data_IF_581781145062
#
_entry.id   IF_581781145062
#
_cell.length_a   1.000
_cell.length_b   1.000
_cell.length_c   1.000
_cell.angle_alpha   90.00
_cell.angle_beta   90.00
_cell.angle_gamma   90.00
#
_symmetry.space_group_name_H-M   'P 1'
#
loop_
_entity.id
_entity.type
_entity.pdbx_description
1 polymer ?
#
# COMPACT_ATOMS: atom_id res chain seq x y z
N UNK A 1 -8.11 -23.93 14.92
CA UNK A 1 -9.36 -24.22 14.56
C UNK A 1 -10.38 -23.33 14.86
N UNK A 2 -10.75 -22.49 15.90
CA UNK A 2 -11.80 -21.30 15.80
C UNK A 2 -11.07 -20.30 14.98
N UNK A 3 -9.99 -19.81 14.81
CA UNK A 3 -9.68 -18.87 13.93
C UNK A 3 -9.96 -19.56 12.87
N UNK A 4 -9.79 -20.20 11.82
CA UNK A 4 -10.20 -20.73 10.20
C UNK A 4 -11.59 -20.94 10.57
N UNK A 5 -12.21 -21.46 11.25
CA UNK A 5 -13.93 -21.80 11.47
C UNK A 5 -14.66 -20.21 11.42
N UNK A 6 -14.19 -18.97 12.57
CA UNK A 6 -14.35 -17.54 12.18
C UNK A 6 -14.19 -17.01 10.92
N UNK A 7 -12.88 -17.83 10.06
CA UNK A 7 -12.59 -17.18 9.11
C UNK A 7 -13.53 -17.47 8.00
N UNK A 8 -13.53 -18.54 7.52
CA UNK A 8 -14.37 -19.26 6.99
C UNK A 8 -15.81 -19.12 7.00
N UNK A 9 -16.72 -18.55 8.12
CA UNK A 9 -18.19 -18.83 8.25
C UNK A 9 -18.53 -17.18 8.55
N UNK A 10 -17.53 -16.52 8.80
CA UNK A 10 -18.25 -14.68 8.87
C UNK A 10 -17.20 -14.22 8.40
N UNK A 11 -15.82 -13.89 8.50
CA UNK A 11 -14.72 -13.30 7.69
C UNK A 11 -14.98 -13.16 6.11
N UNK A 12 -14.57 -14.39 5.26
CA UNK A 12 -14.48 -14.48 4.13
C UNK A 12 -16.06 -13.79 3.65
N UNK A 13 -17.22 -14.46 4.20
CA UNK A 13 -18.38 -14.11 3.41
C UNK A 13 -18.73 -12.67 3.33
N UNK A 14 -18.46 -11.78 4.63
CA UNK A 14 -18.68 -10.42 4.61
C UNK A 14 -17.74 -9.48 4.02
N UNK A 15 -16.66 -9.77 4.45
CA UNK A 15 -15.36 -9.27 3.00
C UNK A 15 -15.87 -9.49 1.55
N UNK A 16 -16.16 -9.99 0.96
CA UNK A 16 -16.36 -11.00 -0.13
C UNK A 16 -17.57 -9.89 -0.17
N UNK A 17 -18.45 -9.86 0.13
CA UNK A 17 -20.15 -8.98 0.29
C UNK A 17 -19.50 -7.79 0.24
N UNK A 18 -18.89 -6.70 1.27
CA UNK A 18 -18.21 -5.58 1.30
C UNK A 18 -17.30 -5.29 -0.41
N UNK A 19 -16.35 -6.40 -0.71
CA UNK A 19 -15.79 -6.31 -1.53
C UNK A 19 -16.74 -5.95 -3.01
N UNK A 20 -17.80 -6.89 -3.42
CA UNK A 20 -18.88 -6.56 -4.00
C UNK A 20 -19.54 -5.44 -4.39
N UNK A 21 -19.88 -5.13 -3.35
CA UNK A 21 -20.78 -3.51 -2.93
C UNK A 21 -20.28 -2.38 -2.98
N UNK A 22 -19.06 -2.82 -2.73
CA UNK A 22 -17.90 -1.21 -2.38
C UNK A 22 -17.18 -1.40 -3.77
N UNK A 23 -16.72 -2.18 -4.36
CA UNK A 23 -16.08 -2.24 -5.72
C UNK A 23 -16.78 -2.09 -6.85
N UNK A 24 -18.25 -2.25 -6.83
CA UNK A 24 -19.13 -2.06 -8.04
C UNK A 24 -19.43 -0.49 -7.99
N UNK A 25 -20.02 -0.09 -6.51
CA UNK A 25 -20.15 1.54 -6.17
C UNK A 25 -18.72 2.05 -7.07
N UNK A 26 -17.27 1.49 -6.50
CA UNK A 26 -16.20 2.63 -6.67
C UNK A 26 -15.70 2.25 -8.04
N UNK A 27 -15.89 1.34 -9.10
CA UNK A 27 -16.54 1.16 -10.21
C UNK A 27 -17.04 2.58 -10.82
N UNK A 28 -18.53 2.90 -10.63
CA UNK A 28 -19.31 3.89 -11.07
C UNK A 28 -18.48 5.30 -10.45
N UNK A 29 -18.13 5.57 -9.28
CA UNK A 29 -17.73 6.82 -8.94
C UNK A 29 -16.50 6.87 -9.85
N UNK A 30 -15.53 5.95 -9.91
CA UNK A 30 -14.38 5.72 -10.80
C UNK A 30 -14.84 6.71 -12.63
N UNK A 31 -15.77 5.67 -12.69
CA UNK A 31 -16.31 6.61 -14.31
C UNK A 31 -17.05 7.81 -14.27
N UNK A 32 -17.49 7.81 -13.48
CA UNK A 32 -17.84 9.49 -13.20
C UNK A 32 -17.16 10.59 -12.82
N UNK A 33 -16.13 10.34 -11.57
CA UNK A 33 -15.30 10.89 -11.31
C UNK A 33 -13.98 11.01 -11.40
N UNK A 34 -13.28 11.17 -12.65
CA UNK A 34 -11.77 10.58 -12.97
C UNK A 34 -10.72 11.31 -12.22
N UNK A 35 -10.99 11.84 -11.38
CA UNK A 35 -10.22 12.06 -9.90
C UNK A 35 -9.83 11.48 -8.92
N UNK A 36 -10.34 10.38 -9.02
CA UNK A 36 -10.12 8.81 -7.60
C UNK A 36 -10.58 8.91 -6.40
N UNK A 37 -10.59 10.40 -6.26
CA UNK A 37 -10.89 10.65 -4.75
C UNK A 37 -12.09 10.08 -3.96
N UNK A 38 -13.19 9.93 -4.71
CA UNK A 38 -14.54 9.43 -3.97
C UNK A 38 -14.44 8.22 -3.86
N UNK A 39 -13.58 7.31 -5.05
CA UNK A 39 -13.48 5.54 -4.94
C UNK A 39 -12.64 5.82 -3.61
N UNK A 40 -11.10 6.98 -3.55
CA UNK A 40 -10.35 6.62 -2.44
C UNK A 40 -11.15 6.42 -1.07
N UNK A 41 -11.99 7.37 -1.22
CA UNK A 41 -12.39 7.76 0.45
C UNK A 41 -13.84 6.27 0.82
N UNK A 42 -14.40 5.61 -0.61
CA UNK A 42 -15.09 4.45 -0.34
C UNK A 42 -14.32 3.46 -0.02
N UNK A 43 -13.11 2.59 -0.48
CA UNK A 43 -12.16 2.14 -0.01
C UNK A 43 -11.68 1.99 1.50
N UNK A 44 -11.81 3.62 1.82
CA UNK A 44 -11.63 3.53 3.24
C UNK A 44 -12.69 3.50 4.13
N UNK A 45 -13.25 3.28 3.89
CA UNK A 45 -14.82 2.59 4.81
C UNK A 45 -14.80 0.95 4.33
N UNK A 46 -14.49 0.57 3.06
CA UNK A 46 -14.18 -0.73 2.51
C UNK A 46 -13.22 -1.54 3.70
N UNK A 47 -12.42 -0.79 4.25
CA UNK A 47 -10.74 -1.07 4.76
C UNK A 47 -11.40 -1.47 6.01
N UNK A 48 -12.12 -0.19 6.61
CA UNK A 48 -12.29 -0.27 7.87
C UNK A 48 -13.55 -1.46 8.30
N UNK A 49 -14.46 -1.27 7.28
CA UNK A 49 -15.49 -2.89 7.89
C UNK A 49 -14.45 -4.10 7.42
N UNK A 50 -13.49 -4.32 6.63
CA UNK A 50 -12.88 -5.41 6.06
C UNK A 50 -11.85 -5.51 8.01
N UNK A 51 -11.30 -4.64 8.80
CA UNK A 51 -10.50 -4.45 9.73
C UNK A 51 -11.14 -5.04 11.30
N UNK A 52 -12.59 -4.75 11.30
CA UNK A 52 -13.37 -4.22 12.28
C UNK A 52 -13.88 -5.86 12.18
N UNK A 53 -14.46 -6.58 10.87
CA UNK A 53 -15.13 -8.10 10.50
C UNK A 53 -13.83 -8.62 11.28
N UNK A 54 -12.80 -8.33 10.55
CA UNK A 54 -11.56 -9.37 11.28
C UNK A 54 -10.90 -9.05 12.66
N UNK A 55 -11.30 -8.54 13.36
CA UNK A 55 -11.14 -8.08 14.45
C UNK A 55 -9.29 -7.34 14.45
N UNK A 56 -9.01 -6.90 13.21
CA UNK A 56 -7.55 -6.27 13.46
C UNK A 56 -7.85 -4.74 14.04
N UNK A 57 -7.43 -4.34 14.75
CA UNK A 57 -6.94 -3.13 15.28
C UNK A 57 -5.24 -2.84 15.26
N UNK A 58 -5.44 -1.27 14.70
CA UNK A 58 -4.51 -0.45 14.65
C UNK A 58 -4.00 0.72 15.03
N UNK A 59 -2.67 0.76 15.62
CA UNK A 59 -2.13 2.01 16.34
C UNK A 59 -1.22 2.44 15.30
N UNK A 60 -1.66 3.43 15.21
CA UNK A 60 -0.74 4.65 14.13
C UNK A 60 -0.15 5.98 15.12
N UNK A 61 1.77 6.03 14.52
CA UNK A 61 1.87 7.35 14.91
C UNK A 61 3.07 7.80 14.22
N UNK A 62 3.41 9.38 14.02
CA UNK A 62 4.49 10.16 13.60
C UNK A 62 3.79 10.89 12.18
N UNK A 63 2.46 10.70 12.26
CA UNK A 63 1.39 11.70 11.71
C UNK A 63 2.29 13.42 11.69
N UNK A 64 2.50 13.74 13.08
CA UNK A 64 2.84 14.81 12.99
C UNK A 64 4.00 15.60 12.00
N UNK A 65 4.46 14.29 11.62
CA UNK A 65 6.13 14.64 10.61
C UNK A 65 5.02 15.37 9.42
N UNK A 66 4.13 15.16 8.80
CA UNK A 66 3.55 15.15 7.74
C UNK A 66 2.51 16.45 7.55
N UNK A 67 2.82 17.03 6.14
CA UNK A 67 1.94 17.97 6.13
C UNK A 67 1.14 17.63 5.14
N UNK A 68 0.07 17.96 5.59
CA UNK A 68 -1.72 17.36 4.81
C UNK A 68 -1.59 18.26 3.79
N UNK A 69 -1.36 19.22 3.58
CA UNK A 69 -1.25 19.91 1.82
C UNK A 69 -0.44 19.27 1.16
N UNK A 70 0.65 18.54 1.19
CA UNK A 70 1.68 18.40 0.38
C UNK A 70 1.10 16.93 0.23
N UNK A 71 1.60 16.43 -1.02
CA UNK A 71 1.58 14.76 -1.87
C UNK A 71 3.06 14.13 -1.44
N UNK A 72 3.27 12.99 -1.47
CA UNK A 72 3.98 11.95 -0.78
C UNK A 72 4.24 10.39 -1.64
N UNK A 73 5.58 10.48 -1.41
CA UNK A 73 5.33 9.17 -1.84
C UNK A 73 5.87 8.47 -0.47
N UNK A 74 4.98 7.33 -0.33
CA UNK A 74 4.58 6.80 1.15
C UNK A 74 5.46 5.34 0.44
N UNK A 75 6.77 5.00 1.30
CA UNK A 75 7.41 3.64 0.97
C UNK A 75 7.49 2.77 2.33
N UNK A 76 6.16 1.72 1.69
CA UNK A 76 6.04 0.60 3.38
C UNK A 76 6.03 -0.75 2.90
N UNK A 77 6.95 -1.47 4.07
CA UNK A 77 7.13 -2.72 3.95
C UNK A 77 5.84 -3.34 3.76
N UNK A 78 5.69 -4.89 3.24
CA UNK A 78 4.65 -5.66 2.40
C UNK A 78 5.04 -6.73 3.53
N UNK A 79 4.04 -7.12 4.01
CA UNK A 79 4.15 -8.31 4.65
C UNK A 79 2.62 -9.12 4.75
N UNK A 80 1.73 -8.57 4.78
CA UNK A 80 0.02 -8.90 4.37
C UNK A 80 -0.33 -8.30 3.48
N UNK A 81 -1.68 -9.17 3.22
CA UNK A 81 -2.62 -8.63 1.83
C UNK A 81 -3.38 -6.96 2.99
N UNK A 82 -3.51 -7.28 4.01
CA UNK A 82 -4.17 -6.92 5.17
C UNK A 82 -3.11 -5.47 5.45
N UNK A 83 -1.81 -5.34 4.67
CA UNK A 83 -1.25 -4.13 4.46
C UNK A 83 -1.85 -2.76 3.96
N UNK A 84 -2.37 -3.47 3.01
CA UNK A 84 -3.31 -2.31 1.60
C UNK A 84 -4.82 -1.81 2.60
N UNK A 85 -6.13 -2.59 3.21
CA UNK A 85 -6.69 -1.56 3.91
C UNK A 85 -6.28 -0.87 5.31
N UNK A 86 -5.11 -1.43 5.91
CA UNK A 86 -4.70 -0.71 6.67
C UNK A 86 -3.88 0.37 6.84
N UNK A 87 -3.33 0.62 5.43
CA UNK A 87 -3.11 1.78 4.84
C UNK A 87 -4.37 2.84 4.55
N UNK A 88 -5.37 2.32 3.78
CA UNK A 88 -6.36 2.75 3.29
C UNK A 88 -7.36 3.61 4.45
N UNK A 89 -7.32 2.54 5.39
CA UNK A 89 -8.47 3.17 6.83
C UNK A 89 -7.65 4.08 7.40
N UNK A 90 -6.67 3.97 7.75
CA UNK A 90 -5.22 4.65 9.20
C UNK A 90 -5.36 5.62 7.97
N UNK A 91 -4.11 6.35 6.99
CA UNK A 91 -3.21 6.80 6.16
C UNK A 91 -4.22 7.99 5.89
N UNK A 92 -4.48 9.30 6.98
CA UNK A 92 -5.28 10.47 6.25
C UNK A 92 -5.29 11.13 5.23
N UNK A 93 -4.53 10.42 4.00
CA UNK A 93 -4.20 11.12 3.13
C UNK A 93 -4.78 10.66 1.62
N UNK A 94 -5.38 10.83 0.20
CA UNK A 94 -5.71 10.60 -0.48
C UNK A 94 -4.32 10.10 -1.71
N UNK A 95 -4.71 8.98 -1.52
CA UNK A 95 -3.21 8.30 -1.88
C UNK A 95 -3.84 7.17 -3.72
N UNK A 96 -3.05 6.73 -4.40
CA UNK A 96 -3.12 5.68 -5.15
C UNK A 96 -1.54 4.38 -4.95
N UNK A 97 -2.37 3.55 -5.43
CA UNK A 97 -1.54 2.23 -4.88
C UNK A 97 -0.73 1.73 -6.73
N UNK A 98 0.61 1.64 -6.44
CA UNK A 98 1.42 1.27 -7.69
C UNK A 98 1.07 -0.25 -8.06
N UNK A 99 0.82 -0.86 -9.02
CA UNK A 99 0.22 -2.27 -9.10
C UNK A 99 1.20 -2.46 -10.30
N UNK A 100 0.87 -4.30 -10.89
CA UNK A 100 1.34 -4.36 -11.91
C UNK A 100 0.30 -4.38 -13.08
N UNK A 101 0.63 -4.00 -14.16
CA UNK A 101 -0.27 -3.79 -15.10
C UNK A 101 -1.03 -5.24 -15.92
N UNK A 102 -0.48 -6.32 -15.20
CA UNK A 102 -1.26 -7.37 -15.95
C UNK A 102 -2.36 -7.48 -14.81
N UNK A 103 -2.77 -7.21 -13.86
CA UNK A 103 -3.73 -7.30 -13.35
C UNK A 103 -4.81 -6.47 -13.67
N UNK A 104 -4.94 -5.59 -14.98
CA UNK A 104 -5.65 -4.29 -16.01
C UNK A 104 -6.55 -6.09 -16.30
N UNK A 105 -6.08 -7.52 -16.61
CA UNK A 105 -6.60 -8.51 -17.40
C UNK A 105 -7.45 -9.07 -16.20
N UNK A 106 -7.33 -8.86 -14.99
CA UNK A 106 -8.15 -9.44 -14.27
C UNK A 106 -9.69 -8.66 -14.09
N UNK A 107 -10.85 -9.83 -14.63
CA UNK A 107 -11.96 -8.68 -14.63
C UNK A 107 -12.27 -7.92 -13.14
N UNK A 108 -13.22 -6.93 -13.47
CA UNK A 108 -13.72 -5.94 -11.94
C UNK A 108 -12.67 -5.60 -10.86
N UNK A 109 -11.46 -6.53 -10.47
CA UNK A 109 -10.45 -5.96 -9.78
C UNK A 109 -9.59 -4.69 -11.11
N UNK A 110 -8.94 -5.02 -11.99
CA UNK A 110 -8.57 -4.40 -13.48
C UNK A 110 -9.46 -3.05 -13.29
N UNK A 111 -10.78 -3.29 -13.82
CA UNK A 111 -11.57 -2.04 -13.91
C UNK A 111 -11.62 -1.42 -13.04
N UNK A 112 -11.65 -1.84 -11.74
CA UNK A 112 -11.14 -0.76 -10.06
C UNK A 112 -10.17 0.12 -10.37
N UNK A 113 -9.47 -0.70 -10.43
CA UNK A 113 -7.39 0.07 -10.09
C UNK A 113 -7.44 0.88 -11.17
N UNK A 114 -8.28 0.83 -12.39
CA UNK A 114 -7.88 1.45 -13.57
C UNK A 114 -8.74 2.85 -13.29
N UNK A 115 -10.04 2.53 -13.28
CA UNK A 115 -11.04 3.84 -13.05
C UNK A 115 -10.94 4.49 -11.47
N UNK A 116 -10.36 4.11 -10.40
CA UNK A 116 -10.29 4.51 -9.61
C UNK A 116 -8.60 5.29 -9.72
N UNK A 117 -8.02 4.97 -10.75
CA UNK A 117 -7.16 6.10 -10.84
C UNK A 117 -5.80 5.81 -10.41
N UNK A 118 -5.29 4.52 -9.68
CA UNK A 118 -4.34 3.82 -9.75
C UNK A 118 -3.24 3.62 -10.56
N UNK A 119 -2.29 3.53 -10.41
CA UNK A 119 -0.66 3.44 -11.19
C UNK A 119 -0.26 1.89 -11.79
N UNK A 120 -0.60 2.14 -13.06
CA UNK A 120 -0.13 0.46 -13.43
C UNK A 120 1.54 0.66 -13.63
N UNK A 121 2.28 -0.26 -13.53
CA UNK A 121 3.34 -0.53 -14.02
C UNK A 121 3.71 -2.04 -14.54
N UNK A 122 3.99 -1.43 -15.95
CA UNK A 122 4.32 -2.66 -16.92
C UNK A 122 6.01 -2.89 -16.63
N UNK A 123 6.57 -4.12 -15.81
CA UNK A 123 7.66 -4.87 -15.59
C UNK A 123 8.11 -6.18 -16.46
N UNK A 124 7.75 -6.11 -17.97
CA UNK A 124 7.90 -7.10 -18.64
C UNK A 124 9.16 -6.75 -19.36
N UNK A 125 9.33 -5.52 -19.76
CA UNK A 125 10.47 -5.03 -20.74
C UNK A 125 10.83 -3.71 -20.05
N UNK A 126 12.09 -3.57 -19.86
CA UNK A 126 13.07 -2.35 -19.33
C UNK A 126 12.94 -1.30 -19.49
N UNK A 127 12.65 -1.21 -21.68
CA UNK A 127 11.71 -0.02 -21.85
C UNK A 127 10.85 0.09 -21.29
N UNK A 128 9.28 -0.44 -21.38
CA UNK A 128 8.55 -0.20 -21.34
C UNK A 128 7.75 0.44 -19.56
N UNK A 129 8.97 -0.57 -18.49
CA UNK A 129 9.11 -0.66 -17.23
C UNK A 129 9.62 1.31 -17.26
N UNK A 130 10.67 1.33 -17.91
CA UNK A 130 10.55 2.87 -17.77
C UNK A 130 10.08 4.31 -18.43
N UNK A 131 8.85 3.71 -19.36
CA UNK A 131 8.30 4.48 -19.80
C UNK A 131 7.02 4.51 -18.43
N UNK A 132 6.41 3.37 -17.94
CA UNK A 132 5.16 3.20 -16.82
C UNK A 132 5.63 4.61 -15.97
N UNK A 133 6.94 4.13 -15.62
CA UNK A 133 7.65 4.93 -14.20
C UNK A 133 7.56 6.59 -14.99
N UNK A 134 8.06 7.05 -15.97
CA UNK A 134 7.78 8.30 -16.31
C UNK A 134 6.16 8.88 -16.24
N UNK A 135 5.51 8.30 -16.41
CA UNK A 135 4.09 8.19 -16.32
C UNK A 135 3.33 8.41 -15.43
N UNK A 136 3.97 7.51 -14.34
CA UNK A 136 3.94 7.16 -12.71
C UNK A 136 4.15 8.64 -12.33
N UNK A 137 5.34 9.14 -12.29
CA UNK A 137 6.74 10.07 -12.02
C UNK A 137 5.48 11.69 -12.50
N UNK A 138 4.73 11.46 -13.82
CA UNK A 138 4.48 12.83 -13.87
C UNK A 138 3.11 12.89 -13.58
N UNK A 139 2.17 11.74 -13.16
CA UNK A 139 0.84 12.01 -12.30
C UNK A 139 1.32 12.18 -10.97
N UNK A 140 2.34 11.89 -10.15
CA UNK A 140 2.54 12.13 -8.71
C UNK A 140 3.06 13.40 -8.86
N UNK A 141 3.77 14.09 -9.85
CA UNK A 141 3.94 15.80 -9.62
C UNK A 141 3.16 17.00 -9.83
N UNK A 142 1.66 16.01 -10.77
CA UNK A 142 0.19 16.84 -10.52
C UNK A 142 -0.47 16.56 -9.15
N UNK A 143 0.19 16.26 -8.00
CA UNK A 143 -0.26 16.01 -6.66
C UNK A 143 -1.10 14.99 -6.57
N UNK A 144 -0.96 13.95 -7.09
CA UNK A 144 -1.21 12.09 -6.86
C UNK A 144 0.04 11.98 -5.56
N UNK A 145 -0.78 11.44 -4.41
CA UNK A 145 0.08 10.99 -3.58
C UNK A 145 0.28 9.11 -4.30
N UNK A 146 1.32 8.27 -3.55
CA UNK A 146 1.00 7.30 -3.81
C UNK A 146 1.63 6.47 -2.50
N UNK A 147 1.28 4.84 -2.60
CA UNK A 147 1.68 3.96 -1.87
C UNK A 147 2.74 3.28 -2.45
N UNK A 148 3.87 2.98 -2.13
CA UNK A 148 4.44 1.60 -3.31
C UNK A 148 4.87 1.10 -1.56
N UNK A 149 5.39 -0.85 -2.53
CA UNK A 149 5.61 -1.59 -1.77
C UNK A 149 7.15 -1.62 -2.41
N UNK A 150 8.45 -1.71 -1.67
CA UNK A 150 9.50 -1.74 -2.34
C UNK A 150 10.08 -2.78 -2.77
N UNK A 151 9.44 -3.81 -1.87
CA UNK A 151 9.93 -5.63 -1.70
C UNK A 151 9.38 -6.00 -3.28
N UNK A 152 8.14 -5.33 -3.44
CA UNK A 152 7.67 -5.87 -4.69
C UNK A 152 7.10 -7.28 -4.98
N UNK A 153 6.71 -7.79 -3.40
CA UNK A 153 5.93 -8.70 -3.13
C UNK A 153 5.65 -9.30 -1.59
N UNK A 154 4.97 -9.51 -0.84
CA UNK A 154 4.35 -10.21 0.24
C UNK A 154 5.56 -11.00 0.91
N UNK A 155 5.97 -10.42 2.23
CA UNK A 155 7.01 -11.15 2.50
C UNK A 155 6.89 -13.08 3.35
N UNK A 156 7.62 -13.68 2.88
CA UNK A 156 7.32 -15.17 2.93
C UNK A 156 7.03 -15.59 4.63
N UNK A 157 8.16 -14.69 5.86
CA UNK A 157 8.20 -15.12 6.88
C UNK A 157 8.31 -13.81 8.17
N UNK A 158 7.56 -12.89 7.64
CA UNK A 158 7.37 -11.80 8.62
C UNK A 158 8.72 -10.60 8.45
N UNK A 159 9.46 -10.89 8.09
CA UNK A 159 10.83 -10.13 7.67
C UNK A 159 10.79 -8.84 7.02
N UNK A 160 11.67 -7.97 7.20
CA UNK A 160 11.61 -6.82 6.10
C UNK A 160 12.56 -6.80 4.61
N UNK A 161 12.00 -7.45 3.52
CA UNK A 161 12.86 -7.89 2.72
C UNK A 161 13.92 -6.40 1.98
N UNK A 162 14.36 -6.88 0.80
CA UNK A 162 15.30 -6.24 -0.03
C UNK A 162 14.36 -4.94 -0.77
N UNK A 163 14.36 -3.73 -0.91
CA UNK A 163 13.90 -2.84 -1.22
C UNK A 163 14.44 -2.61 -2.49
N UNK A 164 13.78 -2.49 -3.78
CA UNK A 164 14.55 -2.50 -5.19
C UNK A 164 14.35 -0.39 -5.55
N UNK A 165 15.63 0.10 -6.07
CA UNK A 165 15.73 0.55 -6.62
C UNK A 165 14.56 1.29 -7.49
N UNK A 166 13.88 0.71 -8.25
CA UNK A 166 12.47 1.25 -9.24
C UNK A 166 11.82 1.81 -8.69
N UNK A 167 11.24 1.64 -7.55
CA UNK A 167 10.75 2.00 -6.59
C UNK A 167 10.86 3.57 -6.15
N UNK A 168 12.01 3.84 -5.84
CA UNK A 168 13.20 5.15 -5.47
C UNK A 168 13.49 6.14 -6.58
N UNK A 169 13.52 5.86 -7.80
CA UNK A 169 14.07 6.36 -9.05
C UNK A 169 12.78 6.49 -9.57
N UNK A 170 11.33 6.58 -9.08
CA UNK A 170 9.70 6.97 -9.38
C UNK A 170 9.85 8.38 -8.48
N UNK A 171 10.11 8.03 -6.97
CA UNK A 171 10.38 9.29 -6.17
C UNK A 171 10.92 10.34 -6.74
N UNK A 172 12.39 10.02 -7.28
CA UNK A 172 12.93 10.87 -7.50
C UNK A 172 12.82 11.62 -8.73
N UNK A 173 12.12 10.78 -9.96
CA UNK A 173 11.46 11.64 -11.34
C UNK A 173 10.79 12.34 -10.60
N UNK A 174 9.86 11.92 -9.60
CA UNK A 174 8.19 12.59 -9.35
C UNK A 174 9.13 14.05 -9.07
N UNK A 175 10.18 14.01 -8.10
CA UNK A 175 10.38 15.37 -6.98
C UNK A 175 9.72 15.39 -6.14
N UNK A 176 8.90 14.39 -5.63
CA UNK A 176 8.00 14.77 -4.73
C UNK A 176 8.90 13.49 -2.96
N UNK A 177 9.05 14.41 -2.24
CA UNK A 177 9.56 13.62 -1.21
C UNK A 177 8.92 11.94 -0.89
N UNK A 178 10.18 11.22 -0.45
CA UNK A 178 9.37 9.78 0.12
C UNK A 178 9.47 9.72 1.76
N UNK A 179 8.42 8.87 2.04
CA UNK A 179 8.53 9.07 3.75
C UNK A 179 8.27 7.67 3.93
N UNK A 180 9.04 7.38 4.65
CA UNK A 180 9.18 5.47 5.14
C UNK A 180 7.78 5.19 5.83
N UNK A 181 7.72 4.35 6.13
CA UNK A 181 6.26 4.02 6.50
C UNK A 181 6.37 2.24 6.98
N UNK A 182 6.69 2.01 7.99
CA UNK A 182 7.02 0.97 8.58
C UNK A 182 5.77 0.46 9.35
N UNK A 183 5.07 -1.16 8.85
CA UNK A 183 4.32 -1.91 9.19
C UNK A 183 4.61 -3.28 10.21
N UNK A 184 4.35 -2.82 11.90
CA UNK A 184 4.54 -4.39 12.14
C UNK A 184 3.21 -4.65 12.65
N UNK A 185 3.84 -5.96 12.53
CA UNK A 185 2.56 -7.76 13.65
C UNK A 185 1.98 -7.75 12.14
N UNK A 186 1.42 -7.17 11.14
CA UNK A 186 0.27 -7.57 9.66
C UNK A 186 0.93 -8.90 9.36
N UNK A 187 1.53 -9.56 9.30
CA UNK A 187 2.20 -10.98 8.80
C UNK A 187 1.79 -11.63 9.91
N UNK A 188 1.21 -11.44 11.00
CA UNK A 188 0.66 -12.56 12.02
C UNK A 188 -0.90 -12.78 11.60
N UNK A 189 -1.16 -11.12 10.86
CA UNK A 189 -3.04 -11.35 10.61
C UNK A 189 -3.25 -12.47 9.69
N UNK A 190 -2.75 -12.10 8.44
CA UNK A 190 -2.65 -13.51 7.68
C UNK A 190 -1.10 -13.41 6.62
N UNK A 191 -0.78 -14.68 6.92
CA UNK A 191 0.50 -15.18 6.09
C UNK A 191 0.09 -15.24 4.62
N UNK A 192 1.66 -14.82 4.23
CA UNK A 192 1.52 -15.40 2.61
C UNK A 192 0.78 -16.95 2.24
N UNK A 193 -0.18 -17.08 1.58
CA UNK A 193 -0.78 -18.21 1.07
C UNK A 193 -1.69 -19.12 2.28
N UNK A 194 -1.47 -18.46 3.02
CA UNK A 194 -2.50 -18.72 4.07
C UNK A 194 -3.87 -18.03 4.01
N UNK A 195 -5.19 -18.63 4.17
CA UNK A 195 -6.49 -17.89 3.91
C UNK A 195 -7.14 -17.41 5.58
N UNK A 196 -6.71 -18.32 6.01
CA UNK A 196 -6.97 -17.75 8.02
C UNK A 196 -6.51 -16.44 8.73
N UNK A 197 -7.54 -15.87 8.81
CA UNK A 197 -7.50 -14.40 9.46
C UNK A 197 -7.61 -14.45 10.87
N UNK A 198 -6.30 -14.10 11.47
CA UNK A 198 -6.01 -14.04 13.06
C UNK A 198 -6.34 -12.57 13.76
N UNK A 199 -7.42 -12.15 14.61
CA UNK A 199 -7.44 -10.73 15.36
C UNK A 199 -5.92 -10.30 16.03
N UNK A 200 -5.66 -8.99 16.09
CA UNK A 200 -4.82 -8.72 16.11
C UNK A 200 -4.17 -7.40 16.38
N UNK A 201 -3.13 -6.86 17.01
CA UNK A 201 -3.02 -5.00 16.55
C UNK A 201 -1.88 -5.92 15.81
N UNK A 202 -1.55 -4.02 15.05
CA UNK A 202 -1.14 -3.75 14.03
C UNK A 202 -0.91 -2.63 14.13
N UNK A 203 0.64 -2.00 14.30
CA UNK A 203 1.44 -1.09 14.26
C UNK A 203 2.05 -0.35 13.04
N UNK A 204 1.53 1.20 13.03
CA UNK A 204 2.34 1.86 11.73
C UNK A 204 2.98 2.69 12.01
N UNK A 205 3.95 3.20 11.88
CA UNK A 205 4.87 4.40 12.09
C UNK A 205 5.06 4.80 11.34
N UNK A 206 4.88 5.94 10.75
CA UNK A 206 5.23 7.43 9.97
C UNK A 206 6.29 7.70 10.05
N UNK A 207 7.40 8.06 9.92
CA UNK A 207 8.70 9.06 9.73
C UNK A 207 8.22 10.19 8.68
N UNK A 208 9.69 10.90 8.91
CA UNK A 208 9.72 12.38 8.32
C UNK A 208 10.03 12.13 6.94
N UNK A 209 9.49 12.52 6.28
CA UNK A 209 9.75 13.08 4.50
C UNK A 209 11.23 13.08 4.55
N UNK A 210 11.53 12.26 3.48
CA UNK A 210 12.90 12.28 3.18
C UNK A 210 12.78 13.11 1.37
N UNK A 211 13.36 14.27 1.41
CA UNK A 211 13.78 15.29 0.46
C UNK A 211 14.18 14.46 -1.00
N UNK A 212 13.84 14.61 -2.07
CA UNK A 212 14.17 13.68 -3.11
C UNK A 212 14.98 15.05 -4.37
N UNK A 213 14.86 16.13 -4.13
CA UNK A 213 14.27 17.12 -5.55
C UNK A 213 16.08 17.03 -6.04
N UNK A 214 16.83 17.14 -4.83
CA UNK A 214 17.98 17.47 -5.43
C UNK A 214 19.04 16.02 -5.76
N UNK A 215 18.37 14.80 -5.75
CA UNK A 215 18.87 13.35 -6.11
C UNK A 215 18.77 13.56 -7.24
N UNK A 216 19.73 12.80 -8.30
CA UNK A 216 20.15 12.39 -9.45
C UNK A 216 19.60 11.07 -9.39
N UNK A 217 19.47 10.21 -10.37
CA UNK A 217 18.87 8.99 -11.08
C UNK A 217 19.57 7.89 -10.09
N UNK A 218 21.27 8.29 -10.02
CA UNK A 218 21.85 7.06 -9.52
C UNK A 218 21.99 6.80 -8.37
N UNK A 219 21.11 7.95 -7.01
CA UNK A 219 21.19 8.10 -6.46
C UNK A 219 20.43 7.08 -5.54
N UNK A 220 19.22 6.25 -6.28
CA UNK A 220 18.12 5.60 -6.37
C UNK A 220 18.39 4.18 -5.43
N UNK A 221 19.18 4.21 -5.64
CA UNK A 221 20.06 2.44 -4.57
C UNK A 221 20.38 2.58 -3.47
N UNK A 222 20.97 4.31 -2.88
CA UNK A 222 21.30 4.66 -2.01
C UNK A 222 19.82 4.97 -1.23
N UNK A 223 18.87 5.65 -1.63
CA UNK A 223 17.63 5.87 -1.27
C UNK A 223 16.94 5.06 -0.53
N UNK A 224 17.05 3.29 -1.15
CA UNK A 224 16.31 2.65 -1.26
C UNK A 224 16.85 1.82 0.20
N UNK A 225 18.42 1.72 0.30
CA UNK A 225 19.04 1.33 1.54
C UNK A 225 18.58 2.40 2.49
N UNK A 226 18.76 3.92 2.30
CA UNK A 226 18.10 4.22 3.36
C UNK A 226 16.79 3.99 4.28
N UNK A 227 15.65 4.12 2.98
CA UNK A 227 14.42 4.13 3.45
C UNK A 227 14.04 2.39 4.04
N UNK A 228 14.61 1.65 3.41
CA UNK A 228 14.90 0.17 4.09
C UNK A 228 15.74 0.14 5.78
N UNK A 229 16.57 0.74 5.75
CA UNK A 229 17.59 0.81 7.14
C UNK A 229 16.35 1.50 8.11
N UNK A 230 15.72 2.25 7.93
CA UNK A 230 14.78 3.31 8.83
C UNK A 230 13.46 2.60 9.05
N UNK A 231 13.16 1.87 7.80
CA UNK A 231 12.11 0.97 8.17
C UNK A 231 12.26 0.12 9.07
N UNK A 232 13.51 -0.56 8.75
CA UNK A 232 13.99 -1.69 9.81
C UNK A 232 14.42 -1.02 11.32
N UNK A 233 14.79 -0.51 11.73
CA UNK A 233 14.70 0.45 13.22
C UNK A 233 13.73 0.56 13.43
N UNK A 234 12.49 0.99 12.83
CA UNK A 234 11.57 1.03 14.00
C UNK A 234 10.30 -0.34 13.43
N UNK A 235 10.69 -1.06 12.75
CA UNK A 235 10.02 -2.62 12.72
C UNK A 235 10.12 -3.79 13.78
N UNK A 236 9.30 -3.69 14.66
CA UNK A 236 9.01 -4.27 16.17
C UNK A 236 8.29 -5.60 16.14
N UNK A 237 8.87 -6.82 15.69
CA UNK A 237 8.27 -7.94 15.97
C UNK A 237 8.30 -8.82 17.07
N UNK A 238 6.96 -8.60 17.69
CA UNK A 238 6.65 -9.35 18.68
C UNK A 238 7.16 -10.49 18.57
N UNK A 239 7.93 -11.00 19.87
CA UNK A 239 8.57 -12.11 19.74
C UNK A 239 7.51 -13.34 19.63
N UNK A 240 8.10 -14.42 18.97
CA UNK A 240 7.04 -15.56 19.19
C UNK A 240 6.17 -15.90 20.31
N UNK A 241 4.91 -16.00 20.18
CA UNK A 241 4.47 -17.04 21.41
C UNK A 241 4.91 -18.13 21.55
N UNK A 242 5.36 -19.14 22.14
CA UNK A 242 5.68 -20.38 22.35
C UNK A 242 4.73 -20.94 22.62
#
# INVERSE_FOLDING_TARGET
MLATLRTVLISIPLVTLYTMVCGAVSILLGAVFRSGNPSHWLARLWSWLILTTCGVTVSLSGLENLDRDRNYVFAANHQSIYDIPILFAWLPFSFRILYKESLNRVPFMGWHLFLCGHISVDRSNPVRARQSLERAAQRIRQGISVVIFPEGTRSPNGSVGRFKQGSFLLAIKSGVPVVPVTISESWRIMKRGEVTVRPGEVRVHVERPIPVQDLGEDAAIELAREVRKIVMQNYQPQPAQA
#
